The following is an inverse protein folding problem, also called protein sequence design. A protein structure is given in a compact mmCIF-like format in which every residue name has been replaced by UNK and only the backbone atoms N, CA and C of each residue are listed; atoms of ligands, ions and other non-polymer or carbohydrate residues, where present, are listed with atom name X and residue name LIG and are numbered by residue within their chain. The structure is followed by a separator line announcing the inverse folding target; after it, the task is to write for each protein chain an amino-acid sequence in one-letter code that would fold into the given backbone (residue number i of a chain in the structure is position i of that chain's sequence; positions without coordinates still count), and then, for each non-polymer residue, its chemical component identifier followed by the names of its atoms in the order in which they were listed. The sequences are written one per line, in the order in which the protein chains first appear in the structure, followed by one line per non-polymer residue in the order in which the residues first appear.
data_IF_674004514927
#
_entry.id   IF_674004514927
#
_cell.length_a   1.000
_cell.length_b   1.000
_cell.length_c   1.000
_cell.angle_alpha   90.00
_cell.angle_beta   90.00
_cell.angle_gamma   90.00
#
_symmetry.space_group_name_H-M   'P 1'
#
loop_
_entity.id
_entity.type
_entity.pdbx_description
1 polymer ?
#
# COMPACT_ATOMS: atom_id res chain seq x y z
N UNK A 1 -0.72 -71.16 17.76
CA UNK A 1 -1.96 -70.13 17.13
C UNK A 1 -1.01 -69.19 17.66
N UNK A 2 0.46 -68.72 17.12
CA UNK A 2 1.32 -68.12 17.98
C UNK A 2 1.11 -66.37 17.76
N UNK A 3 0.96 -65.87 19.37
CA UNK A 3 0.49 -64.78 19.40
C UNK A 3 2.04 -63.83 18.68
N UNK A 4 2.07 -63.16 18.01
CA UNK A 4 3.52 -62.19 17.92
C UNK A 4 3.39 -61.16 18.91
N UNK A 5 3.71 -61.22 20.22
CA UNK A 5 4.40 -60.12 20.83
C UNK A 5 5.16 -59.13 20.12
N UNK A 6 4.55 -57.62 20.23
CA UNK A 6 5.14 -57.00 19.42
C UNK A 6 6.04 -56.00 20.43
N UNK A 7 6.02 -56.46 21.58
CA UNK A 7 6.87 -55.61 22.92
C UNK A 7 8.20 -55.91 22.77
N UNK A 8 8.56 -54.74 22.26
CA UNK A 8 10.36 -55.30 22.28
C UNK A 8 11.38 -54.77 20.94
N UNK A 9 10.24 -53.69 20.46
CA UNK A 9 11.65 -52.73 19.60
C UNK A 9 11.61 -51.28 19.74
N UNK A 10 10.69 -50.50 20.89
CA UNK A 10 11.52 -49.47 21.34
C UNK A 10 13.31 -49.17 21.03
N UNK A 11 13.22 -49.34 19.87
CA UNK A 11 14.84 -48.95 19.36
C UNK A 11 15.04 -47.77 20.33
N UNK A 12 15.84 -47.93 21.10
CA UNK A 12 16.34 -46.55 22.02
C UNK A 12 16.65 -45.76 21.00
N UNK A 13 15.78 -44.79 20.97
CA UNK A 13 16.20 -43.56 19.66
C UNK A 13 17.37 -42.89 20.67
N UNK A 14 18.48 -43.27 19.99
CA UNK A 14 19.95 -42.41 20.08
C UNK A 14 19.20 -41.24 20.84
N UNK A 15 18.93 -40.21 21.80
CA UNK A 15 19.25 -38.91 21.84
C UNK A 15 19.83 -38.12 20.73
N UNK A 16 18.88 -38.08 19.67
CA UNK A 16 19.68 -36.93 18.74
C UNK A 16 20.16 -35.85 19.44
N UNK A 17 21.45 -35.86 19.04
CA UNK A 17 22.07 -34.61 20.25
C UNK A 17 21.96 -33.52 19.05
N UNK A 18 21.03 -32.25 19.11
CA UNK A 18 20.88 -30.98 18.47
C UNK A 18 22.12 -31.10 17.52
N UNK A 19 23.17 -30.82 17.91
CA UNK A 19 24.60 -30.56 17.43
C UNK A 19 24.68 -31.39 16.24
N UNK A 20 24.47 -32.83 16.28
CA UNK A 20 24.58 -33.59 15.54
C UNK A 20 23.43 -32.94 13.53
N UNK A 21 22.54 -32.36 14.19
CA UNK A 21 21.80 -31.83 12.80
C UNK A 21 21.57 -30.09 12.56
N UNK A 22 22.47 -29.69 13.16
CA UNK A 22 22.56 -28.34 13.36
C UNK A 22 22.89 -27.68 12.14
N UNK A 23 23.69 -28.45 11.02
CA UNK A 23 23.98 -28.23 9.79
C UNK A 23 22.88 -28.54 8.61
N UNK A 24 21.89 -28.71 9.04
CA UNK A 24 20.67 -29.08 8.15
C UNK A 24 19.97 -27.59 8.25
N UNK A 25 19.41 -26.99 6.89
CA UNK A 25 18.98 -25.56 7.53
C UNK A 25 17.63 -25.89 7.48
N UNK A 26 16.86 -25.58 8.58
CA UNK A 26 15.63 -25.69 9.07
C UNK A 26 15.18 -27.27 9.81
N UNK A 27 15.86 -27.75 10.22
CA UNK A 27 16.08 -28.82 11.07
C UNK A 27 15.31 -28.77 12.60
N UNK A 28 14.53 -29.40 13.51
CA UNK A 28 13.92 -28.98 14.51
C UNK A 28 12.81 -27.78 14.24
N UNK A 29 12.23 -27.67 13.42
CA UNK A 29 10.75 -26.71 13.17
C UNK A 29 9.68 -27.55 13.47
N UNK A 30 9.51 -29.41 13.49
CA UNK A 30 8.65 -30.06 13.88
C UNK A 30 8.70 -30.76 14.99
N UNK A 31 9.74 -30.28 15.80
CA UNK A 31 9.80 -30.66 17.09
C UNK A 31 8.68 -29.92 17.84
N UNK A 32 8.34 -30.67 19.21
CA UNK A 32 7.48 -29.91 20.28
C UNK A 32 7.78 -28.50 20.45
N UNK A 33 6.60 -27.83 20.83
CA UNK A 33 7.14 -26.02 20.79
C UNK A 33 8.07 -25.41 21.67
N UNK A 34 8.26 -26.06 22.62
CA UNK A 34 9.43 -25.80 23.15
C UNK A 34 11.22 -25.84 23.43
N UNK A 35 10.89 -27.01 21.96
CA UNK A 35 12.30 -27.76 22.10
C UNK A 35 12.78 -27.10 20.32
N UNK A 36 12.23 -26.27 19.67
CA UNK A 36 12.42 -25.80 18.22
C UNK A 36 13.37 -24.78 18.74
N UNK A 37 14.39 -24.60 17.99
CA UNK A 37 15.33 -23.69 17.76
C UNK A 37 15.00 -21.81 17.88
N UNK A 38 13.77 -21.80 17.17
CA UNK A 38 13.07 -20.29 17.49
C UNK A 38 12.36 -20.36 19.00
N UNK A 39 12.69 -21.51 19.72
CA UNK A 39 11.82 -21.02 21.34
C UNK A 39 12.75 -20.43 22.27
N UNK A 40 12.28 -19.52 23.14
CA UNK A 40 11.34 -18.64 22.84
C UNK A 40 10.77 -17.72 21.56
N UNK A 41 9.96 -17.22 20.85
CA UNK A 41 9.77 -16.33 20.48
C UNK A 41 10.14 -14.66 20.57
N UNK A 42 9.95 -14.74 21.88
CA UNK A 42 10.19 -13.10 22.30
C UNK A 42 11.75 -13.29 23.62
N UNK A 43 12.55 -12.88 23.79
CA UNK A 43 13.60 -12.56 24.56
C UNK A 43 12.81 -12.51 26.27
N UNK A 44 13.49 -13.35 26.98
CA UNK A 44 13.22 -13.32 28.61
C UNK A 44 14.81 -12.68 29.33
N UNK A 45 13.91 -11.30 30.15
CA UNK A 45 13.03 -10.35 30.31
C UNK A 45 12.59 -9.77 28.94
N UNK A 46 11.03 -9.47 28.59
CA UNK A 46 10.44 -8.82 27.42
C UNK A 46 11.60 -7.89 27.11
N UNK A 47 11.90 -7.17 25.75
CA UNK A 47 12.41 -5.49 25.83
C UNK A 47 11.91 -4.32 25.90
N UNK A 48 10.70 -4.53 26.05
CA UNK A 48 9.71 -3.55 26.55
C UNK A 48 8.94 -4.20 28.06
N UNK A 49 9.90 -3.80 29.39
CA UNK A 49 8.85 -4.19 30.41
C UNK A 49 7.94 -3.18 30.87
N UNK A 50 6.85 -3.28 31.01
CA UNK A 50 5.56 -2.87 31.34
C UNK A 50 4.79 -2.12 29.99
N UNK A 51 5.13 -2.72 28.77
CA UNK A 51 4.30 -2.46 27.58
C UNK A 51 2.34 -2.30 27.68
N UNK A 52 2.15 -1.02 27.86
CA UNK A 52 0.53 -1.54 28.22
C UNK A 52 0.01 -2.46 27.14
N UNK A 53 -1.26 -3.33 27.77
CA UNK A 53 -1.98 -3.97 26.61
C UNK A 53 -3.14 -2.95 26.04
N UNK A 54 -3.54 -2.30 26.73
CA UNK A 54 -4.84 -0.67 26.62
C UNK A 54 -4.33 -0.48 25.15
N UNK A 55 -5.70 -0.29 24.62
CA UNK A 55 -5.87 0.55 23.42
C UNK A 55 -5.66 2.01 23.88
N UNK A 56 -4.83 2.62 22.46
CA UNK A 56 -4.27 3.88 22.89
C UNK A 56 -5.70 5.04 22.79
N UNK A 57 -5.59 6.14 23.40
CA UNK A 57 -6.55 6.92 23.32
C UNK A 57 -6.40 7.53 21.48
N UNK A 58 -7.78 7.38 21.36
CA UNK A 58 -8.38 7.93 19.58
C UNK A 58 -7.52 9.58 19.49
N UNK A 59 -6.88 9.93 18.37
CA UNK A 59 -6.51 11.32 18.29
C UNK A 59 -7.51 12.22 17.69
N UNK A 60 -7.40 13.67 17.82
CA UNK A 60 -8.78 14.04 17.71
C UNK A 60 -9.16 14.44 15.76
N UNK A 61 -10.11 14.29 15.55
CA UNK A 61 -10.40 14.09 13.96
C UNK A 61 -11.17 15.46 13.72
N UNK A 62 -9.93 16.70 13.42
CA UNK A 62 -10.07 17.46 12.92
C UNK A 62 -9.62 17.86 11.72
N UNK A 63 -9.44 16.88 10.27
CA UNK A 63 -9.52 16.76 9.07
C UNK A 63 -10.45 15.71 8.35
N UNK A 64 -11.05 15.18 7.53
CA UNK A 64 -11.88 14.58 6.88
C UNK A 64 -10.61 12.96 6.50
N UNK A 65 -10.63 12.31 7.38
CA UNK A 65 -10.18 10.99 7.26
C UNK A 65 -10.84 9.75 6.61
N UNK A 66 -10.60 9.40 5.08
CA UNK A 66 -11.00 8.03 4.55
C UNK A 66 -10.56 6.94 5.58
N UNK A 67 -11.81 6.03 5.76
CA UNK A 67 -10.97 4.57 6.66
C UNK A 67 -11.68 3.61 5.56
N UNK A 68 -11.46 2.19 4.99
CA UNK A 68 -11.80 1.52 5.04
C UNK A 68 -13.49 0.85 5.19
N UNK A 69 -13.88 0.33 4.30
CA UNK A 69 -15.63 0.34 4.62
C UNK A 69 -15.30 -1.34 5.77
N UNK A 70 -14.52 -2.26 5.00
CA UNK A 70 -14.56 -3.53 6.08
C UNK A 70 -13.98 -3.06 7.12
N UNK A 71 -13.62 -2.01 7.90
CA UNK A 71 -12.82 -1.71 9.01
C UNK A 71 -14.14 -0.65 9.62
N UNK A 72 -14.92 -1.02 10.72
CA UNK A 72 -15.59 0.09 11.23
C UNK A 72 -14.77 0.65 11.78
N UNK A 73 -14.69 2.16 12.07
CA UNK A 73 -14.13 3.07 12.87
C UNK A 73 -12.33 3.80 12.11
N UNK A 74 -12.31 4.57 12.80
CA UNK A 74 -10.94 5.34 12.29
C UNK A 74 -10.00 4.49 13.24
N UNK A 75 -8.70 4.41 12.79
CA UNK A 75 -7.75 3.78 13.61
C UNK A 75 -7.47 4.99 14.72
N UNK A 76 -7.19 4.74 16.12
CA UNK A 76 -7.25 5.73 17.13
C UNK A 76 -5.53 6.74 16.46
N UNK A 77 -4.80 6.47 15.77
CA UNK A 77 -3.91 7.16 14.99
C UNK A 77 -3.97 7.25 13.68
N UNK A 78 -3.64 8.28 12.69
CA UNK A 78 -3.75 7.97 11.17
C UNK A 78 -3.24 9.56 10.63
N UNK A 79 -2.76 9.48 9.67
CA UNK A 79 -1.86 10.39 9.16
C UNK A 79 -2.77 11.68 8.78
N UNK A 80 -2.79 12.86 9.24
CA UNK A 80 -3.02 14.17 8.63
C UNK A 80 -2.06 15.49 7.90
N UNK A 81 -1.21 15.15 7.36
CA UNK A 81 -0.11 15.90 6.99
C UNK A 81 -0.53 16.21 5.53
N UNK A 82 -1.68 15.81 4.64
CA UNK A 82 -2.29 15.83 3.42
C UNK A 82 -3.67 15.43 3.49
N UNK A 83 -4.72 16.60 4.18
CA UNK A 83 -6.12 16.51 4.59
C UNK A 83 -6.75 16.18 2.55
N UNK A 84 -7.56 15.49 2.51
CA UNK A 84 -8.29 15.55 1.63
C UNK A 84 -9.09 16.94 0.87
N UNK A 85 -8.32 17.50 -0.49
CA UNK A 85 -8.67 18.59 -0.97
C UNK A 85 -8.97 18.70 -2.36
N UNK A 86 -10.17 19.79 -3.12
CA UNK A 86 -10.37 19.73 -4.52
C UNK A 86 -11.23 18.41 -5.32
N UNK A 87 -11.34 18.40 -6.35
CA UNK A 87 -11.11 17.17 -6.99
C UNK A 87 -11.01 15.57 -6.83
N UNK A 88 -9.60 15.65 -6.26
CA UNK A 88 -8.79 14.78 -5.95
C UNK A 88 -9.54 14.36 -4.51
N UNK A 89 -9.29 15.06 -3.90
CA UNK A 89 -10.05 14.56 -2.45
C UNK A 89 -11.66 13.90 -2.28
N UNK A 90 -12.58 14.49 -3.46
CA UNK A 90 -13.71 13.86 -3.99
C UNK A 90 -13.90 12.42 -4.42
N UNK A 91 -12.61 12.08 -5.46
CA UNK A 91 -12.10 11.09 -5.64
C UNK A 91 -12.11 9.80 -4.95
N UNK A 92 -11.13 10.69 -4.12
CA UNK A 92 -10.88 9.38 -3.10
C UNK A 92 -12.16 9.07 -1.91
N UNK A 93 -12.82 10.17 -1.61
CA UNK A 93 -13.92 9.90 -0.76
C UNK A 93 -15.12 8.82 -1.85
N UNK A 94 -15.19 9.08 -3.36
CA UNK A 94 -15.69 7.62 -4.14
C UNK A 94 -15.21 6.55 -3.95
N UNK A 95 -13.91 6.61 -3.57
CA UNK A 95 -12.86 4.76 -3.73
C UNK A 95 -13.69 4.58 -2.56
N UNK A 96 -13.36 5.41 -1.19
CA UNK A 96 -13.31 4.76 0.23
C UNK A 96 -14.86 4.42 0.53
N UNK A 97 -15.85 4.45 -0.85
CA UNK A 97 -17.21 3.74 -0.68
C UNK A 97 -16.96 2.11 -1.11
N UNK A 98 -16.22 1.91 -2.08
CA UNK A 98 -16.00 1.16 -2.53
C UNK A 98 -15.14 -0.33 -1.56
N UNK A 99 -15.16 -1.61 -1.58
CA UNK A 99 -14.59 -2.50 -0.78
C UNK A 99 -13.13 -2.66 -1.58
N UNK A 100 -12.07 -2.80 -0.81
CA UNK A 100 -11.06 -2.97 -1.19
C UNK A 100 -10.55 -3.97 -2.09
N UNK A 101 -11.62 -4.89 -2.54
CA UNK A 101 -11.29 -6.37 -3.18
C UNK A 101 -11.69 -5.68 -4.30
N UNK A 102 -12.75 -4.52 -4.86
CA UNK A 102 -13.19 -3.99 -6.15
C UNK A 102 -11.45 -3.21 -6.71
N UNK A 103 -11.53 -4.20 -7.65
CA UNK A 103 -10.55 -2.81 -8.38
C UNK A 103 -10.23 -1.26 -8.63
N UNK A 104 -12.49 -1.09 -8.86
CA UNK A 104 -12.79 0.13 -9.16
C UNK A 104 -12.03 1.17 -7.91
N UNK A 105 -12.03 0.77 -6.70
CA UNK A 105 -11.64 1.17 -5.42
C UNK A 105 -9.92 1.81 -6.06
N UNK A 106 -9.11 1.10 -5.92
CA UNK A 106 -7.55 1.10 -6.85
C UNK A 106 -7.37 2.19 -7.96
N UNK A 107 -8.39 2.22 -8.91
CA UNK A 107 -8.83 2.78 -10.19
C UNK A 107 -8.40 4.45 -9.48
N UNK A 108 -9.69 4.40 -8.98
CA UNK A 108 -10.03 5.94 -8.79
C UNK A 108 -8.71 5.81 -7.83
N UNK A 109 -8.30 5.80 -6.47
CA UNK A 109 -7.27 6.17 -6.49
C UNK A 109 -5.99 6.57 -7.12
N UNK A 110 -5.77 6.02 -8.31
CA UNK A 110 -4.74 5.96 -8.90
C UNK A 110 -5.10 7.03 -9.43
N UNK A 111 -6.01 7.21 -9.62
CA UNK A 111 -6.42 8.68 -10.96
C UNK A 111 -6.75 9.91 -9.81
N UNK A 112 -7.21 9.42 -8.47
CA UNK A 112 -7.01 10.92 -7.51
C UNK A 112 -5.38 11.45 -7.74
N UNK A 113 -4.33 10.23 -7.52
CA UNK A 113 -3.28 11.28 -7.67
C UNK A 113 -3.07 11.49 -8.82
N UNK A 114 -3.27 11.30 -10.03
CA UNK A 114 -2.81 12.18 -11.32
C UNK A 114 -3.86 13.10 -11.12
N UNK A 115 -4.95 13.30 -10.51
CA UNK A 115 -5.73 14.52 -10.44
C UNK A 115 -5.09 15.56 -9.66
N UNK A 116 -4.61 15.03 -8.35
CA UNK A 116 -3.99 15.92 -7.44
C UNK A 116 -2.85 16.64 -7.54
N UNK A 117 -1.57 15.92 -8.44
CA UNK A 117 -0.72 16.49 -8.95
C UNK A 117 -1.33 18.03 -9.96
N UNK A 118 -2.29 17.61 -10.93
CA UNK A 118 -2.65 18.85 -11.56
C UNK A 118 -3.57 19.85 -11.23
N UNK A 119 -4.30 20.00 -10.05
CA UNK A 119 -4.34 20.39 -8.52
C UNK A 119 -3.60 21.53 -8.57
N UNK A 120 -2.07 20.55 -8.23
CA UNK A 120 -1.19 21.16 -7.33
C UNK A 120 -0.43 22.82 -7.95
N UNK A 121 -0.52 21.52 -9.23
CA UNK A 121 0.33 22.65 -10.40
C UNK A 121 -0.44 23.87 -10.96
N UNK A 122 -2.06 23.71 -10.78
CA UNK A 122 -2.33 24.67 -11.14
C UNK A 122 -2.30 25.67 -10.37
N UNK A 123 -2.66 25.16 -8.99
CA UNK A 123 -2.75 26.39 -7.62
C UNK A 123 -1.45 27.38 -7.40
N UNK A 124 -0.17 26.02 -7.59
CA UNK A 124 1.20 26.81 -7.98
C UNK A 124 1.05 28.20 -9.12
N UNK A 125 0.64 27.29 -10.09
CA UNK A 125 0.67 29.02 -11.15
C UNK A 125 -0.06 29.95 -10.91
N UNK A 126 -0.89 29.81 -10.26
CA UNK A 126 -2.27 30.59 -10.12
C UNK A 126 -1.56 31.54 -8.44
N UNK A 127 -0.44 31.17 -7.90
CA UNK A 127 0.09 31.79 -6.90
C UNK A 127 1.87 32.35 -7.87
N UNK A 128 1.67 32.20 -8.67
CA UNK A 128 2.38 32.96 -9.75
C UNK A 128 4.25 31.68 -9.60
N UNK A 129 4.17 30.85 -8.76
CA UNK A 129 5.07 29.91 -8.66
C UNK A 129 5.60 29.16 -9.89
N UNK A 130 5.96 29.08 -10.91
CA UNK A 130 6.17 28.02 -11.88
C UNK A 130 7.61 26.89 -11.16
N UNK A 131 7.50 25.71 -10.60
CA UNK A 131 8.10 25.23 -9.97
C UNK A 131 8.71 24.70 -11.44
N UNK A 132 10.12 24.45 -11.02
CA UNK A 132 11.20 23.94 -12.52
C UNK A 132 11.17 22.37 -12.58
N UNK A 133 9.71 21.86 -12.69
CA UNK A 133 9.15 20.52 -12.75
C UNK A 133 9.61 20.02 -13.92
N UNK A 134 10.14 21.00 -15.21
CA UNK A 134 10.61 20.58 -16.71
C UNK A 134 12.25 20.22 -16.55
N UNK A 135 12.85 20.63 -16.03
CA UNK A 135 13.89 20.20 -15.10
C UNK A 135 14.23 19.43 -14.37
N UNK A 136 13.61 19.18 -13.66
CA UNK A 136 13.37 17.54 -12.64
C UNK A 136 12.57 16.83 -13.35
N UNK A 137 11.61 16.68 -13.75
CA UNK A 137 11.49 15.45 -14.25
C UNK A 137 12.24 15.01 -15.82
N UNK A 138 13.14 15.19 -15.51
CA UNK A 138 13.92 14.94 -17.11
C UNK A 138 13.37 14.62 -18.41
N UNK A 139 12.85 16.22 -18.66
CA UNK A 139 12.12 16.52 -19.75
C UNK A 139 13.56 16.93 -20.93
N UNK A 140 14.73 17.66 -20.00
CA UNK A 140 15.88 18.03 -20.69
C UNK A 140 16.90 16.93 -21.38
N UNK A 141 16.75 15.54 -20.53
CA UNK A 141 17.31 14.27 -20.64
C UNK A 141 16.74 13.92 -21.67
N UNK A 142 15.48 13.60 -21.46
CA UNK A 142 14.37 12.58 -22.88
C UNK A 142 14.71 13.75 -24.49
N UNK A 143 14.53 15.32 -24.05
CA UNK A 143 14.80 15.69 -25.60
C UNK A 143 16.39 15.61 -25.92
N UNK A 144 17.48 15.47 -25.07
CA UNK A 144 18.61 15.48 -25.61
C UNK A 144 18.83 13.40 -25.85
N UNK A 145 18.36 12.86 -25.20
CA UNK A 145 18.67 11.17 -25.59
C UNK A 145 17.27 11.06 -26.38
N UNK A 146 16.01 11.33 -26.71
CA UNK A 146 14.99 10.67 -27.35
C UNK A 146 13.77 11.92 -27.80
N UNK A 147 13.94 12.41 -28.62
CA UNK A 147 13.19 13.31 -29.27
C UNK A 147 12.01 12.91 -29.63
N UNK A 148 12.13 11.88 -30.58
CA UNK A 148 11.04 11.18 -31.17
C UNK A 148 10.03 10.34 -29.96
N UNK A 149 10.56 9.78 -28.85
CA UNK A 149 9.48 9.94 -28.04
C UNK A 149 9.00 10.62 -27.37
N UNK A 150 9.60 11.92 -27.33
CA UNK A 150 8.62 12.90 -26.57
C UNK A 150 7.95 13.72 -27.08
N UNK A 151 8.50 13.99 -28.50
CA UNK A 151 7.10 14.46 -29.56
C UNK A 151 6.28 13.36 -29.50
N UNK A 152 6.30 12.08 -29.65
CA UNK A 152 5.17 10.73 -29.48
C UNK A 152 4.31 11.51 -28.35
N UNK A 153 4.80 11.80 -27.29
CA UNK A 153 3.75 11.56 -25.70
C UNK A 153 3.02 12.85 -25.85
N UNK A 154 3.57 13.96 -26.64
CA UNK A 154 3.50 15.57 -26.50
C UNK A 154 1.71 15.28 -27.38
N UNK A 155 2.22 14.91 -28.89
CA UNK A 155 0.86 14.52 -29.62
C UNK A 155 -0.31 13.52 -29.18
N UNK A 156 -0.22 12.89 -28.98
CA UNK A 156 -0.86 11.63 -28.08
C UNK A 156 -1.60 12.83 -27.08
N UNK A 157 -0.93 13.28 -26.07
CA UNK A 157 -1.46 13.94 -25.07
C UNK A 157 -2.48 14.92 -25.40
N UNK A 158 -1.88 15.86 -26.32
CA UNK A 158 -2.57 16.76 -26.77
C UNK A 158 -3.87 16.07 -27.53
N UNK A 159 -3.96 15.27 -28.21
CA UNK A 159 -4.79 14.86 -29.15
C UNK A 159 -6.12 14.38 -27.65
N UNK A 160 -5.72 13.52 -27.05
CA UNK A 160 -6.10 13.02 -25.72
C UNK A 160 -7.00 14.22 -25.17
N UNK A 161 -6.25 15.10 -24.73
CA UNK A 161 -6.97 16.99 -24.26
C UNK A 161 -8.01 16.97 -25.25
N UNK A 162 -7.77 17.33 -26.12
CA UNK A 162 -8.48 17.91 -27.29
C UNK A 162 -10.08 17.13 -27.43
N UNK A 163 -10.04 15.52 -28.01
CA UNK A 163 -11.08 14.27 -27.87
C UNK A 163 -11.84 14.83 -26.09
N UNK A 164 -11.31 14.94 -25.21
CA UNK A 164 -12.09 14.69 -24.15
C UNK A 164 -12.72 16.38 -23.57
N UNK A 165 -11.82 18.02 -24.47
CA UNK A 165 -12.53 18.72 -24.18
C UNK A 165 -13.56 19.04 -25.48
N UNK A 166 -13.71 18.90 -26.49
CA UNK A 166 -14.62 18.13 -27.50
C UNK A 166 -15.76 17.32 -26.93
N UNK A 167 -15.84 16.20 -26.42
CA UNK A 167 -16.87 15.76 -25.52
C UNK A 167 -17.20 16.41 -24.89
N UNK A 168 -17.17 16.90 -23.72
CA UNK A 168 -17.33 17.56 -22.85
C UNK A 168 -18.17 19.03 -23.47
N UNK A 169 -17.59 19.56 -24.37
CA UNK A 169 -18.27 20.58 -25.26
C UNK A 169 -19.51 20.01 -25.95
N UNK A 170 -19.59 19.01 -26.54
CA UNK A 170 -20.73 18.49 -27.19
C UNK A 170 -21.61 18.08 -25.93
N UNK A 171 -21.53 17.16 -24.68
CA UNK A 171 -21.99 17.18 -23.86
C UNK A 171 -22.96 18.20 -23.22
N UNK A 172 -22.44 19.29 -23.02
CA UNK A 172 -23.11 20.40 -22.42
C UNK A 172 -23.98 21.41 -23.36
N UNK A 173 -23.39 20.72 -24.67
CA UNK A 173 -24.54 21.90 -25.72
C UNK A 173 -25.86 20.86 -26.13
N UNK A 174 -25.92 19.29 -25.50
CA UNK A 174 -27.11 18.90 -25.71
C UNK A 174 -27.95 18.78 -24.26
N UNK A 175 -27.30 19.40 -23.19
CA UNK A 175 -28.14 19.68 -22.16
C UNK A 175 -28.39 20.77 -21.68
N UNK A 176 -28.40 22.04 -22.60
CA UNK A 176 -28.86 23.51 -22.99
C UNK A 176 -29.65 23.48 -23.77
N UNK A 177 -30.45 22.18 -24.65
CA UNK A 177 -31.60 22.22 -25.64
C UNK A 177 -32.93 21.13 -24.88
#
# INVERSE_FOLDING_TARGET
METRDHSGQHRRANSLDEKDYAHIPGWGVDLERENRPAYPMERTPPRLEGASTERPQDQPLNVQVFHSIERPGVTPLFGSSAPPSGLSGKLRGGAYKLSENDIRHWLMLQMADRVNVIEGLGQDLGQGRVPNIFAEMGIRAEWQHNKAGLVRKVVVASALAGLACYLLKRRNARLTR
#
